data_IF_375746225116
#
_entry.id   IF_375746225116
#
_cell.length_a   1.000
_cell.length_b   1.000
_cell.length_c   1.000
_cell.angle_alpha   90.00
_cell.angle_beta   90.00
_cell.angle_gamma   90.00
#
_symmetry.space_group_name_H-M   'P 1'
#
loop_
_entity.id
_entity.type
_entity.pdbx_description
1 polymer ?
#
# COMPACT_ATOMS: atom_id res chain seq x y z
N UNK A 1 -8.77 -14.28 -16.23
CA UNK A 1 -8.71 -13.72 -14.52
C UNK A 1 -7.24 -14.00 -14.32
N UNK A 2 -6.38 -12.74 -14.05
CA UNK A 2 -5.13 -12.98 -13.73
C UNK A 2 -4.72 -13.32 -12.37
N UNK A 3 -3.68 -14.42 -12.21
CA UNK A 3 -3.64 -15.12 -11.18
C UNK A 3 -3.24 -14.11 -9.96
N UNK A 4 -2.72 -12.96 -10.01
CA UNK A 4 -2.41 -11.90 -9.49
C UNK A 4 -3.83 -11.45 -8.82
N UNK A 5 -4.78 -11.11 -9.59
CA UNK A 5 -6.38 -10.97 -9.43
C UNK A 5 -6.68 -11.86 -8.33
N UNK A 6 -6.56 -13.17 -8.18
CA UNK A 6 -7.09 -13.87 -7.52
C UNK A 6 -6.83 -14.20 -6.15
N UNK A 7 -5.49 -13.89 -5.70
CA UNK A 7 -4.19 -13.45 -4.52
C UNK A 7 -4.78 -12.05 -4.04
N UNK A 8 -5.14 -11.24 -4.77
CA UNK A 8 -5.68 -9.81 -3.83
C UNK A 8 -7.21 -10.08 -3.69
N UNK A 9 -7.56 -10.91 -4.40
CA UNK A 9 -9.22 -11.03 -3.90
C UNK A 9 -9.24 -12.34 -2.34
N UNK A 10 -8.51 -12.91 -2.30
CA UNK A 10 -8.51 -14.11 -1.31
C UNK A 10 -7.95 -13.29 0.02
N UNK A 11 -6.91 -12.20 -0.47
CA UNK A 11 -6.45 -11.47 0.62
C UNK A 11 -7.31 -10.44 1.15
N UNK A 12 -7.96 -9.73 0.29
CA UNK A 12 -9.04 -8.91 0.64
C UNK A 12 -10.44 -9.27 1.12
N UNK A 13 -10.78 -10.53 1.05
CA UNK A 13 -11.50 -11.51 1.26
C UNK A 13 -11.30 -12.05 3.11
N UNK A 14 -10.22 -11.51 3.54
CA UNK A 14 -9.53 -11.81 5.13
C UNK A 14 -9.29 -10.68 5.69
N UNK A 15 -9.46 -9.28 4.88
CA UNK A 15 -9.08 -8.31 5.55
C UNK A 15 -10.12 -7.84 6.88
N UNK A 16 -11.00 -8.53 6.92
CA UNK A 16 -12.22 -8.08 8.38
C UNK A 16 -11.44 -8.79 9.51
N UNK A 17 -10.86 -9.70 9.42
CA UNK A 17 -10.16 -10.89 10.10
C UNK A 17 -8.85 -11.10 10.95
N UNK A 18 -8.14 -10.73 9.87
CA UNK A 18 -7.00 -10.93 9.54
C UNK A 18 -5.93 -9.31 10.02
N UNK A 19 -5.39 -8.84 11.03
CA UNK A 19 -4.46 -7.26 10.83
C UNK A 19 -3.63 -7.45 9.69
N UNK A 20 -2.62 -8.31 9.55
CA UNK A 20 -1.94 -8.06 8.81
C UNK A 20 -2.40 -8.21 6.76
N UNK A 21 -3.57 -9.00 6.83
CA UNK A 21 -4.54 -8.95 5.56
C UNK A 21 -4.65 -7.69 5.44
N UNK A 22 -5.64 -6.86 6.45
CA UNK A 22 -5.85 -5.81 6.36
C UNK A 22 -4.72 -4.66 5.60
N UNK A 23 -3.58 -4.42 6.50
CA UNK A 23 -1.94 -3.63 6.59
C UNK A 23 -1.67 -4.13 5.14
N UNK A 24 -2.28 -5.48 4.46
CA UNK A 24 -1.63 -5.83 3.07
C UNK A 24 -2.49 -5.15 2.67
N UNK A 25 -3.55 -5.27 2.28
CA UNK A 25 -5.07 -4.62 1.11
C UNK A 25 -5.10 -3.07 1.78
N UNK A 26 -4.51 -1.95 2.54
CA UNK A 26 -4.53 -0.95 3.00
C UNK A 26 -2.75 -0.64 2.01
N UNK A 27 -1.72 -1.43 2.24
CA UNK A 27 -0.77 -1.10 1.52
C UNK A 27 -0.81 -1.39 -0.25
N UNK A 28 -1.50 -2.07 -0.69
CA UNK A 28 -2.19 -2.06 -2.24
C UNK A 28 -2.63 -0.89 -2.39
N UNK A 29 -3.69 -0.47 -1.56
CA UNK A 29 -4.27 0.87 -1.70
C UNK A 29 -3.71 1.56 -2.01
N UNK A 30 -2.72 2.17 -1.01
CA UNK A 30 -1.81 3.11 -0.92
C UNK A 30 -0.68 3.36 -2.22
N UNK A 31 -0.35 1.92 -2.69
CA UNK A 31 0.18 1.99 -3.96
C UNK A 31 -0.25 2.28 -4.72
N UNK A 32 -1.74 2.12 -5.46
CA UNK A 32 -2.84 2.49 -6.18
C UNK A 32 -3.19 3.82 -6.27
N UNK A 33 -3.04 4.57 -4.80
CA UNK A 33 -3.41 6.13 -5.07
C UNK A 33 -1.87 6.86 -5.35
N UNK A 34 -0.92 5.96 -4.97
CA UNK A 34 0.37 6.49 -5.33
C UNK A 34 1.10 6.36 -6.91
N UNK A 35 0.22 5.92 -7.80
CA UNK A 35 0.05 5.74 -8.90
C UNK A 35 1.06 4.52 -9.28
N UNK A 36 1.26 3.35 -8.84
CA UNK A 36 1.58 2.22 -8.47
C UNK A 36 3.19 2.12 -7.95
N UNK A 37 3.82 3.13 -7.57
CA UNK A 37 4.99 3.02 -7.02
C UNK A 37 5.36 4.01 -5.79
N UNK A 38 5.93 4.03 -4.84
CA UNK A 38 5.95 4.97 -3.53
C UNK A 38 6.80 4.66 -2.95
N UNK A 39 7.78 5.65 -1.86
CA UNK A 39 8.99 5.51 -0.81
C UNK A 39 8.15 4.97 0.52
N UNK A 40 8.88 4.24 0.99
CA UNK A 40 9.15 3.52 2.20
C UNK A 40 7.58 4.54 3.30
N UNK A 41 8.43 5.87 3.05
CA UNK A 41 7.70 6.63 4.01
C UNK A 41 6.13 7.30 3.76
N UNK A 42 6.15 7.48 2.23
CA UNK A 42 5.23 7.92 1.83
C UNK A 42 3.95 6.69 1.64
N UNK A 43 4.29 5.79 1.65
CA UNK A 43 3.55 4.46 2.01
C UNK A 43 3.21 4.29 3.49
N UNK A 44 3.92 4.46 4.20
CA UNK A 44 2.99 4.54 5.14
C UNK A 44 2.45 5.75 5.89
N UNK A 45 2.26 6.59 5.50
CA UNK A 45 1.80 8.07 5.33
C UNK A 45 -0.08 7.70 4.25
N UNK A 46 0.41 6.72 3.46
CA UNK A 46 -0.74 6.36 2.93
C UNK A 46 -1.74 5.44 3.33
N UNK A 47 -1.03 4.61 4.39
CA UNK A 47 -1.75 3.44 4.74
C UNK A 47 -2.26 4.28 6.01
N UNK A 48 -1.64 5.15 6.79
CA UNK A 48 -2.21 6.01 8.15
C UNK A 48 -3.40 6.73 7.23
N UNK A 49 -2.98 7.19 6.24
CA UNK A 49 -4.42 8.11 5.71
C UNK A 49 -5.77 7.28 5.27
N UNK A 50 -5.55 6.13 5.12
CA UNK A 50 -6.46 5.07 4.67
C UNK A 50 -7.27 4.72 5.99
N UNK A 51 -6.54 4.60 7.15
CA UNK A 51 -6.77 4.35 8.31
C UNK A 51 -7.87 5.53 8.87
N UNK A 52 -7.06 6.21 8.41
CA UNK A 52 -8.08 8.09 9.17
C UNK A 52 -9.10 7.99 8.56
N UNK A 53 -9.60 7.51 7.36
CA UNK A 53 -10.96 7.34 6.68
C UNK A 53 -11.73 5.99 7.26
N UNK A 54 -11.30 5.65 8.18
CA UNK A 54 -12.48 4.70 8.25
C UNK A 54 -13.03 5.12 9.74
N UNK A 55 -12.29 6.29 10.45
CA UNK A 55 -12.92 6.42 11.87
C UNK A 55 -12.33 5.73 12.94
N UNK A 56 -11.91 4.61 13.04
CA UNK A 56 -11.65 3.84 14.20
C UNK A 56 -10.03 3.66 14.01
N UNK A 57 -9.30 4.59 14.76
CA UNK A 57 -8.19 4.58 15.57
C UNK A 57 -7.35 3.07 15.84
N UNK A 58 -8.58 2.30 15.99
CA UNK A 58 -7.71 0.55 16.50
C UNK A 58 -7.71 -0.45 14.82
N UNK A 59 -7.72 0.69 13.79
CA UNK A 59 -7.92 0.35 12.73
C UNK A 59 -6.04 0.80 11.75
N UNK A 60 -5.66 1.56 12.61
CA UNK A 60 -4.09 2.04 12.83
C UNK A 60 -3.35 1.04 12.72
N UNK A 61 -2.89 0.46 11.26
CA UNK A 61 -1.62 -0.89 11.40
C UNK A 61 -0.27 0.19 11.99
N UNK A 62 0.46 -0.40 12.78
CA UNK A 62 1.52 -0.26 13.94
C UNK A 62 2.59 -0.13 12.48
N UNK A 63 3.88 0.38 12.56
CA UNK A 63 5.44 0.25 11.78
C UNK A 63 5.16 -1.16 11.46
N UNK A 64 5.33 -1.99 12.16
CA UNK A 64 5.78 -3.44 12.45
C UNK A 64 4.49 -4.14 11.58
N UNK A 65 3.55 -3.76 11.64
CA UNK A 65 2.03 -4.71 11.00
C UNK A 65 2.66 -4.26 9.36
N UNK A 66 2.71 -3.06 8.96
CA UNK A 66 2.54 -2.53 7.90
C UNK A 66 4.25 -3.69 6.84
N UNK A 67 5.50 -3.73 8.30
CA UNK A 67 6.58 -3.91 7.34
C UNK A 67 6.39 -5.82 6.99
N UNK A 68 5.44 -6.12 7.64
CA UNK A 68 5.12 -7.52 7.94
C UNK A 68 4.14 -7.93 6.60
N UNK A 69 3.22 -6.91 6.42
CA UNK A 69 2.54 -7.17 5.46
C UNK A 69 3.21 -6.65 3.97
N UNK A 70 4.12 -6.18 3.53
CA UNK A 70 5.46 -5.89 3.01
C UNK A 70 5.86 -7.29 2.50
N UNK A 71 6.30 -7.95 3.52
CA UNK A 71 7.07 -8.84 3.63
C UNK A 71 6.20 -10.03 2.88
N UNK A 72 5.25 -9.66 3.44
CA UNK A 72 4.09 -10.90 3.05
C UNK A 72 3.72 -10.68 1.42
N UNK A 73 3.81 -9.69 0.90
CA UNK A 73 3.37 -9.03 -0.50
C UNK A 73 4.06 -9.18 -1.56
N UNK A 74 5.70 -9.08 -0.86
CA UNK A 74 6.58 -9.61 -1.95
C UNK A 74 7.02 -11.01 -2.25
N UNK A 75 6.25 -12.10 -0.37
CA UNK A 75 6.19 -13.25 -1.17
C UNK A 75 5.35 -13.80 -2.09
N UNK A 76 4.09 -13.19 -1.61
CA UNK A 76 3.18 -12.96 -2.52
C UNK A 76 3.44 -12.90 -4.23
N UNK A 77 4.28 -11.95 -4.72
CA UNK A 77 5.02 -11.54 -5.76
C UNK A 77 3.73 -10.37 -5.89
N UNK A 78 3.17 -9.80 -5.31
CA UNK A 78 2.04 -8.75 -5.75
C UNK A 78 2.75 -7.36 -5.71
N UNK A 79 3.95 -7.00 -4.78
CA UNK A 79 5.06 -5.70 -4.95
C UNK A 79 6.42 -6.44 -5.23
N UNK A 80 6.90 -5.22 -5.57
CA UNK A 80 8.74 -5.64 -5.90
C UNK A 80 9.57 -4.13 -5.42
N UNK A 81 10.76 -4.50 -3.87
CA UNK A 81 11.13 -3.55 -3.09
C UNK A 81 12.51 -3.30 -4.51
N UNK A 82 13.08 -1.96 -4.41
CA UNK A 82 14.13 -1.79 -4.73
C UNK A 82 14.70 -0.71 -3.80
N UNK A 83 16.42 -1.01 -3.61
CA UNK A 83 16.74 0.41 -2.84
C UNK A 83 16.91 1.25 -3.56
N UNK A 84 16.45 2.93 -3.05
CA UNK A 84 16.84 3.77 -4.13
C UNK A 84 18.02 5.12 -3.35
N UNK A 85 17.69 6.28 -3.83
CA UNK A 85 18.27 7.59 -3.64
C UNK A 85 17.13 8.81 -3.74
N UNK A 86 16.72 8.78 -2.63
CA UNK A 86 15.42 10.11 -2.22
C UNK A 86 16.54 11.46 -2.08
N UNK A 87 15.57 12.72 -2.62
CA UNK A 87 16.22 13.78 -2.23
C UNK A 87 15.60 13.85 -0.91
N UNK A 88 16.62 14.24 0.03
CA UNK A 88 15.35 14.98 1.13
C UNK A 88 15.37 16.43 1.52
N UNK A 89 14.25 16.70 1.62
CA UNK A 89 13.36 17.79 1.95
C UNK A 89 13.65 18.86 2.83
N UNK A 90 14.36 18.21 3.82
CA UNK A 90 14.81 19.16 4.74
C UNK A 90 16.73 19.53 4.73
N UNK A 91 17.55 19.12 3.78
CA UNK A 91 18.33 19.45 3.40
C UNK A 91 19.10 19.04 2.12
N UNK A 92 20.61 19.28 1.76
CA UNK A 92 21.19 19.19 0.59
C UNK A 92 21.52 17.60 0.43
N UNK A 93 21.15 16.68 1.21
CA UNK A 93 21.84 15.10 0.78
C UNK A 93 20.90 14.29 0.65
N UNK A 94 21.18 12.81 0.28
CA UNK A 94 20.37 11.60 -0.44
C UNK A 94 19.96 11.34 0.56
N UNK A 95 18.60 10.23 1.18
CA UNK A 95 18.42 9.50 1.79
C UNK A 95 18.00 8.52 1.48
N UNK A 96 18.72 7.17 1.99
CA UNK A 96 18.52 5.88 0.82
C UNK A 96 17.37 5.21 1.60
N UNK A 97 16.62 5.14 1.06
CA UNK A 97 15.16 4.44 1.10
C UNK A 97 14.82 3.25 0.11
N UNK A 98 13.83 2.69 0.72
CA UNK A 98 12.97 1.08 -0.17
C UNK A 98 11.99 1.70 -1.08
N UNK A 99 12.26 1.84 -2.41
CA UNK A 99 11.06 1.89 -3.48
C UNK A 99 10.63 0.92 -3.36
N UNK A 100 8.88 0.77 -3.02
CA UNK A 100 7.74 -0.20 -3.27
C UNK A 100 7.33 -0.21 -4.37
N UNK A 101 6.76 -1.20 -5.44
CA UNK A 101 6.16 -1.22 -6.50
C UNK A 101 4.73 -2.50 -7.01
N UNK A 102 3.73 -1.87 -7.04
CA UNK A 102 2.91 -3.08 -7.78
C UNK A 102 3.89 -3.51 -9.19
N UNK A 103 3.49 -5.21 -8.96
CA UNK A 103 3.69 -5.76 -10.16
C UNK A 103 2.83 -5.63 -11.51
N UNK A 104 1.26 -5.49 -10.83
CA UNK A 104 0.60 -5.55 -12.06
C UNK A 104 -0.74 -4.17 -11.23
N UNK A 105 -0.39 -3.08 -11.80
CA UNK A 105 -0.94 -1.97 -11.51
C UNK A 105 -2.29 -1.82 -12.22
N UNK A 106 -2.99 -3.14 -13.02
CA UNK A 106 -4.19 -3.46 -13.57
C UNK A 106 -5.10 -3.72 -12.84
N UNK A 107 -4.18 -5.22 -12.27
CA UNK A 107 -4.76 -6.18 -11.63
C UNK A 107 -5.68 -5.10 -10.13
N UNK A 108 -4.29 -4.34 -9.65
CA UNK A 108 -4.40 -3.76 -7.82
C UNK A 108 -5.91 -2.62 -8.23
N UNK A 109 -5.92 -2.02 -9.51
CA UNK A 109 -6.93 -1.04 -10.31
C UNK A 109 -8.42 -2.19 -10.45
N UNK A 110 -8.34 -3.38 -10.63
CA UNK A 110 -9.64 -4.17 -10.81
C UNK A 110 -10.22 -4.35 -9.94
N UNK A 111 -9.29 -4.94 -8.35
CA UNK A 111 -10.13 -5.42 -7.17
C UNK A 111 -9.95 -4.35 -6.35
N UNK A 112 -9.03 -2.98 -6.29
CA UNK A 112 -9.00 -2.01 -5.27
C UNK A 112 -9.62 -0.47 -5.53
N UNK A 113 -9.68 -0.45 -7.44
CA UNK A 113 -9.96 1.21 -7.70
C UNK A 113 -11.66 1.58 -7.21
N UNK A 114 -12.28 0.60 -6.95
CA UNK A 114 -13.38 1.08 -6.50
C UNK A 114 -13.64 1.47 -5.33
N UNK A 115 -12.84 0.86 -4.31
CA UNK A 115 -12.71 1.29 -2.55
C UNK A 115 -13.13 2.30 -2.26
N UNK A 116 -13.50 2.84 -1.61
CA UNK A 116 -14.07 4.57 -0.98
C UNK A 116 -12.89 5.19 -0.69
N UNK A 117 -12.26 4.20 -0.20
CA UNK A 117 -10.96 5.39 0.33
C UNK A 117 -9.62 5.69 -0.38
N UNK A 118 -9.75 4.83 -1.83
CA UNK A 118 -9.08 5.08 -2.94
C UNK A 118 -9.67 5.93 -3.83
N UNK A 119 -11.03 6.44 -4.09
CA UNK A 119 -11.95 6.73 -4.61
C UNK A 119 -11.82 8.51 -4.02
N UNK A 120 -11.86 8.52 -2.66
CA UNK A 120 -11.32 9.73 -2.02
C UNK A 120 -10.24 10.23 -2.11
N UNK A 121 -9.38 9.43 -1.92
CA UNK A 121 -7.85 10.12 -1.86
C UNK A 121 -7.06 10.34 -3.16
N UNK A 122 -7.56 9.73 -4.33
CA UNK A 122 -7.12 10.15 -5.48
C UNK A 122 -7.70 11.50 -5.82
N UNK A 123 -8.96 11.91 -6.08
CA UNK A 123 -9.72 12.63 -5.86
C UNK A 123 -8.65 14.25 -5.46
N UNK A 124 -8.52 13.85 -4.23
CA UNK A 124 -7.57 15.21 -3.89
C UNK A 124 -6.26 15.81 -4.19
N UNK A 125 -5.72 14.33 -5.31
CA UNK A 125 -4.34 14.57 -5.58
C UNK A 125 -4.13 15.26 -6.93
N UNK A 126 -5.51 15.78 -7.59
CA UNK A 126 -5.38 16.64 -9.14
C UNK A 126 -5.30 18.06 -9.19
#
# INVERSE_FOLDING_TARGET
MSSLVKVMLEMKARESEDRIAKAACDTLRALLILGGAGWESELLDGVAAIAALSGDISSVASRSEVEDALNRLEVEGLIGSRRGKRADPTGASTIEETLYSLKDFAAAMQVFGADRAVLLLRKGSG
#
